data_IF_981458317990
#
_entry.id   IF_981458317990
#
_cell.length_a   1.000
_cell.length_b   1.000
_cell.length_c   1.000
_cell.angle_alpha   90.00
_cell.angle_beta   90.00
_cell.angle_gamma   90.00
#
_symmetry.space_group_name_H-M   'P 1'
#
loop_
_entity.id
_entity.type
_entity.pdbx_description
1 polymer ?
#
# COMPACT_ATOMS: atom_id res chain seq x y z
N UNK A 1 26.51 80.28 11.35
CA UNK A 1 24.92 81.18 10.55
C UNK A 1 24.33 80.28 10.25
N UNK A 2 22.78 80.59 10.62
CA UNK A 2 22.05 81.30 10.12
C UNK A 2 21.72 80.18 8.64
N UNK A 3 20.50 79.69 8.22
CA UNK A 3 19.12 79.83 8.73
C UNK A 3 17.97 79.40 9.35
N UNK A 4 16.61 79.26 9.72
CA UNK A 4 15.86 78.47 10.22
C UNK A 4 14.63 77.95 9.31
N UNK A 5 13.99 77.69 10.24
CA UNK A 5 12.36 77.22 9.46
C UNK A 5 11.82 75.68 8.95
N UNK A 6 11.39 75.30 9.70
CA UNK A 6 9.56 75.19 9.78
C UNK A 6 9.39 73.91 10.76
N UNK A 7 8.18 74.01 11.65
CA UNK A 7 7.26 72.83 12.11
C UNK A 7 5.47 73.60 12.09
N UNK A 8 4.09 72.40 11.32
CA UNK A 8 4.21 71.99 12.79
C UNK A 8 4.24 70.30 11.95
N UNK A 9 2.77 69.91 12.52
CA UNK A 9 1.19 69.33 13.35
C UNK A 9 1.21 68.00 14.22
N UNK A 10 2.07 67.61 14.52
CA UNK A 10 0.81 67.29 16.15
C UNK A 10 -0.57 66.62 15.96
N UNK A 11 -1.05 65.42 16.06
CA UNK A 11 -2.49 65.13 16.30
C UNK A 11 -2.10 63.71 17.98
N UNK A 12 -2.85 63.96 18.52
CA UNK A 12 -2.72 62.92 19.92
C UNK A 12 -4.67 63.11 20.11
N UNK A 13 -4.84 61.28 20.10
CA UNK A 13 -6.00 61.00 20.42
C UNK A 13 -5.53 59.84 22.34
N UNK A 14 -6.36 60.38 23.03
CA UNK A 14 -5.64 59.39 24.68
C UNK A 14 -7.18 58.40 24.40
N UNK A 15 -7.09 57.12 24.58
CA UNK A 15 -8.04 56.05 25.08
C UNK A 15 -8.46 56.12 26.73
N UNK A 16 -9.47 56.69 27.20
CA UNK A 16 -10.05 56.65 28.33
C UNK A 16 -9.90 54.91 29.21
N UNK A 17 -9.26 54.85 30.28
CA UNK A 17 -9.60 53.98 31.01
C UNK A 17 -11.17 53.89 31.54
N UNK A 18 -11.62 52.56 31.27
CA UNK A 18 -12.69 52.31 32.41
C UNK A 18 -12.67 51.11 32.63
N UNK A 19 -12.94 51.01 34.09
CA UNK A 19 -12.62 49.61 35.28
C UNK A 19 -14.51 49.72 35.59
N UNK A 20 -15.04 48.74 36.03
CA UNK A 20 -16.34 47.75 36.15
C UNK A 20 -15.97 46.93 36.44
N UNK A 21 -16.05 46.40 37.45
CA UNK A 21 -16.04 44.76 38.37
C UNK A 21 -16.97 44.28 38.67
N UNK A 22 -16.92 42.76 38.41
CA UNK A 22 -18.08 41.60 39.64
C UNK A 22 -18.59 41.37 38.59
N UNK A 23 -18.84 40.17 38.54
CA UNK A 23 -20.28 39.41 37.95
C UNK A 23 -19.80 37.78 37.97
N UNK A 24 -20.45 37.10 38.91
CA UNK A 24 -20.15 35.70 39.44
C UNK A 24 -21.28 34.73 38.77
N UNK A 25 -20.67 34.39 37.82
CA UNK A 25 -21.26 33.15 36.46
C UNK A 25 -20.78 31.80 36.55
N UNK A 26 -20.50 30.75 37.08
CA UNK A 26 -19.67 29.45 36.98
C UNK A 26 -19.87 28.90 35.10
N UNK A 27 -18.56 29.00 35.08
CA UNK A 27 -18.40 28.44 33.97
C UNK A 27 -17.69 27.33 34.44
N UNK A 28 -17.75 25.85 33.79
CA UNK A 28 -17.26 24.71 34.32
C UNK A 28 -16.08 24.22 33.57
N UNK A 29 -14.94 24.17 34.39
CA UNK A 29 -14.27 23.24 34.24
C UNK A 29 -13.62 22.36 33.18
N UNK A 30 -14.21 22.34 32.47
CA UNK A 30 -14.04 21.19 31.54
C UNK A 30 -12.33 20.96 31.02
N UNK A 31 -11.79 19.94 31.96
CA UNK A 31 -10.63 20.11 31.14
C UNK A 31 -10.16 19.04 30.42
N UNK A 32 -10.19 19.49 29.07
CA UNK A 32 -10.43 18.64 27.71
C UNK A 32 -9.19 18.13 27.70
N UNK A 33 -8.40 17.07 28.45
CA UNK A 33 -7.69 16.16 27.99
C UNK A 33 -7.59 15.87 26.76
N UNK A 34 -7.14 16.12 25.69
CA UNK A 34 -6.95 14.94 24.04
C UNK A 34 -6.80 13.66 24.88
N UNK A 35 -8.17 13.27 23.84
CA UNK A 35 -7.72 11.91 24.06
C UNK A 35 -6.37 10.83 23.73
N UNK A 36 -6.07 10.43 24.80
CA UNK A 36 -4.65 9.73 24.37
C UNK A 36 -4.61 8.83 23.38
N UNK A 37 -3.81 9.23 22.59
CA UNK A 37 -3.80 8.02 20.96
C UNK A 37 -3.68 6.65 21.23
N UNK A 38 -5.29 6.41 21.22
CA UNK A 38 -5.71 4.59 21.46
C UNK A 38 -5.10 3.57 19.96
N UNK A 39 -3.85 3.94 20.39
CA UNK A 39 -3.13 2.46 19.45
C UNK A 39 -3.51 1.07 20.50
N UNK A 40 -4.29 0.92 19.44
CA UNK A 40 -4.60 -0.32 19.83
C UNK A 40 -3.85 -0.73 19.67
N UNK A 41 -2.93 -2.13 20.51
CA UNK A 41 -2.11 -2.84 20.58
C UNK A 41 -2.21 -3.99 19.36
N UNK A 42 -1.20 -4.65 18.93
CA UNK A 42 -1.77 -5.27 17.54
C UNK A 42 -1.85 -7.01 18.19
N UNK A 43 -3.27 -6.79 19.14
CA UNK A 43 -3.88 -7.92 19.45
C UNK A 43 -3.53 -9.16 18.46
N UNK A 44 -3.03 -10.53 19.34
CA UNK A 44 -2.61 -11.88 18.26
C UNK A 44 -3.48 -12.19 17.14
N UNK A 45 -2.79 -12.09 15.83
CA UNK A 45 -3.13 -11.93 14.60
C UNK A 45 -2.36 -13.25 14.50
N UNK A 46 -3.07 -14.49 14.82
CA UNK A 46 -2.93 -15.54 14.98
C UNK A 46 -3.30 -16.06 13.30
N UNK A 47 -1.97 -16.60 12.36
CA UNK A 47 -1.50 -17.59 11.66
C UNK A 47 -2.61 -18.56 11.32
N UNK A 48 -4.08 -17.75 10.72
CA UNK A 48 -5.03 -18.51 10.54
C UNK A 48 -4.61 -20.07 9.61
N UNK A 49 -4.82 -21.29 10.45
CA UNK A 49 -5.08 -22.39 9.97
C UNK A 49 -5.47 -22.33 8.27
N UNK A 50 -4.65 -23.42 7.43
CA UNK A 50 -4.78 -24.44 6.44
C UNK A 50 -6.33 -23.56 5.41
N UNK A 51 -6.26 -23.09 4.68
CA UNK A 51 -6.63 -22.43 3.62
C UNK A 51 -8.05 -23.61 3.39
N UNK A 52 -9.64 -22.67 3.27
CA UNK A 52 -9.94 -23.22 3.34
C UNK A 52 -10.35 -24.26 1.51
N UNK A 53 -10.67 -25.60 1.36
CA UNK A 53 -11.12 -25.88 -0.01
C UNK A 53 -11.97 -25.47 -0.11
N UNK A 54 -11.80 -24.83 -1.69
CA UNK A 54 -13.59 -24.28 -1.79
C UNK A 54 -12.85 -24.07 -3.58
N UNK A 55 -14.38 -23.48 -4.17
CA UNK A 55 -14.30 -23.44 -5.76
C UNK A 55 -12.67 -22.24 -5.68
N UNK A 56 -12.33 -22.06 -6.67
CA UNK A 56 -11.71 -20.80 -7.49
C UNK A 56 -11.88 -19.76 -7.79
N UNK A 57 -13.68 -19.77 -8.04
CA UNK A 57 -13.98 -18.46 -8.25
C UNK A 57 -14.05 -17.74 -6.94
N UNK A 58 -14.34 -18.55 -5.65
CA UNK A 58 -14.36 -17.57 -4.41
C UNK A 58 -12.64 -17.34 -3.70
N UNK A 59 -11.84 -17.58 -4.80
CA UNK A 59 -10.15 -17.26 -4.27
C UNK A 59 -9.71 -18.16 -2.71
N UNK A 60 -9.33 -17.13 -2.18
CA UNK A 60 -8.48 -17.39 -0.68
C UNK A 60 -8.94 -16.63 0.26
N UNK A 61 -10.51 -16.44 0.18
CA UNK A 61 -11.35 -15.39 1.66
C UNK A 61 -11.80 -16.32 1.82
N UNK A 62 -12.15 -16.42 3.23
CA UNK A 62 -13.58 -17.57 3.28
C UNK A 62 -14.83 -16.58 4.12
N UNK A 63 -15.30 -16.66 3.15
CA UNK A 63 -16.40 -16.21 2.91
C UNK A 63 -17.79 -16.50 3.88
N UNK A 64 -18.80 -16.11 4.36
CA UNK A 64 -20.00 -16.12 5.20
C UNK A 64 -20.73 -16.43 4.16
N UNK A 65 -22.00 -17.20 4.71
CA UNK A 65 -23.32 -17.35 3.67
C UNK A 65 -24.64 -16.29 4.93
N UNK A 66 -25.15 -16.27 4.42
CA UNK A 66 -26.59 -15.67 5.09
C UNK A 66 -26.80 -14.04 5.47
N UNK A 67 -27.18 -13.01 4.62
CA UNK A 67 -27.36 -11.66 4.92
C UNK A 67 -27.87 -11.06 6.47
N UNK A 68 -28.80 -11.58 7.18
CA UNK A 68 -28.55 -10.88 8.33
C UNK A 68 -27.41 -11.32 9.32
N UNK A 69 -26.91 -12.86 9.53
CA UNK A 69 -25.72 -13.00 9.81
C UNK A 69 -24.66 -12.19 9.53
N UNK A 70 -24.70 -11.93 8.59
CA UNK A 70 -23.43 -10.59 7.96
C UNK A 70 -23.93 -9.18 8.89
N UNK A 71 -24.98 -8.86 8.73
CA UNK A 71 -25.29 -7.32 9.16
C UNK A 71 -25.18 -7.32 10.44
N UNK A 72 -25.97 -8.77 11.31
CA UNK A 72 -24.82 -8.46 12.71
C UNK A 72 -23.79 -8.48 13.21
N UNK A 73 -23.02 -9.00 12.39
CA UNK A 73 -21.65 -9.63 12.65
C UNK A 73 -20.81 -8.15 12.71
N UNK A 74 -21.56 -7.21 11.11
CA UNK A 74 -21.14 -5.77 11.00
C UNK A 74 -21.83 -4.80 12.29
N UNK A 75 -22.82 -4.97 12.65
CA UNK A 75 -23.16 -4.32 13.64
C UNK A 75 -22.65 -4.52 14.97
N UNK A 76 -21.83 -5.16 15.33
CA UNK A 76 -21.42 -6.19 16.60
C UNK A 76 -19.19 -5.14 15.93
N UNK A 77 -19.10 -5.22 15.16
CA UNK A 77 -17.60 -5.00 15.07
C UNK A 77 -17.47 -3.85 14.20
N UNK A 78 -18.48 -3.15 14.34
CA UNK A 78 -18.38 -2.24 13.52
C UNK A 78 -17.89 -2.05 12.06
N UNK A 79 -17.85 -3.55 11.37
CA UNK A 79 -16.89 -3.54 10.22
C UNK A 79 -18.02 -3.52 8.46
N UNK A 80 -17.93 -2.81 7.98
CA UNK A 80 -18.76 -2.96 6.43
C UNK A 80 -18.55 -4.50 6.00
N UNK A 81 -19.77 -4.53 5.17
CA UNK A 81 -19.95 -6.05 5.35
C UNK A 81 -19.41 -6.16 3.66
N UNK A 82 -18.53 -7.50 3.28
CA UNK A 82 -17.95 -7.09 1.59
C UNK A 82 -18.47 -8.22 1.44
N UNK A 83 -19.62 -7.86 0.60
CA UNK A 83 -20.77 -8.60 -0.43
C UNK A 83 -20.44 -9.09 -1.70
N UNK A 84 -20.18 -10.58 -2.23
CA UNK A 84 -19.39 -11.02 -3.08
C UNK A 84 -21.23 -11.72 -3.82
N UNK A 85 -21.60 -11.41 -4.66
CA UNK A 85 -22.70 -11.76 -5.86
C UNK A 85 -21.60 -12.37 -6.77
N UNK A 86 -21.59 -14.23 -7.17
CA UNK A 86 -20.53 -14.70 -7.44
C UNK A 86 -21.33 -16.16 -8.47
N UNK A 87 -21.01 -16.42 -9.75
CA UNK A 87 -20.94 -17.31 -9.65
C UNK A 87 -20.63 -18.48 -9.62
N UNK A 88 -21.02 -19.83 -9.09
CA UNK A 88 -20.37 -21.38 -8.83
C UNK A 88 -20.93 -22.14 -9.27
N UNK A 89 -20.49 -23.18 -10.32
CA UNK A 89 -19.24 -23.00 -10.98
C UNK A 89 -19.48 -21.59 -11.85
N UNK A 90 -18.38 -21.27 -12.37
CA UNK A 90 -17.67 -19.73 -12.91
C UNK A 90 -17.04 -19.98 -14.21
N UNK A 91 -17.80 -19.31 -15.08
CA UNK A 91 -16.91 -18.62 -16.35
C UNK A 91 -15.67 -18.54 -16.08
N UNK A 92 -15.05 -18.15 -17.63
CA UNK A 92 -13.57 -17.89 -17.27
C UNK A 92 -12.93 -16.30 -16.78
N UNK A 93 -14.04 -15.56 -16.70
CA UNK A 93 -14.04 -14.19 -15.77
C UNK A 93 -13.74 -14.15 -14.50
N UNK A 94 -14.91 -14.92 -14.00
CA UNK A 94 -15.36 -15.05 -12.38
C UNK A 94 -13.80 -16.20 -11.82
N UNK A 95 -13.43 -17.42 -12.63
CA UNK A 95 -12.02 -18.22 -12.02
C UNK A 95 -11.13 -17.25 -12.01
N UNK A 96 -11.26 -16.67 -12.96
CA UNK A 96 -9.99 -15.05 -13.16
C UNK A 96 -9.77 -14.52 -11.86
N UNK A 97 -11.02 -13.60 -11.62
CA UNK A 97 -11.25 -12.88 -10.53
C UNK A 97 -10.88 -13.31 -9.43
N UNK A 98 -11.33 -14.52 -9.05
CA UNK A 98 -11.13 -16.08 -7.83
C UNK A 98 -9.46 -15.76 -7.52
N UNK A 99 -9.31 -16.73 -8.72
CA UNK A 99 -7.71 -16.69 -9.22
C UNK A 99 -6.51 -15.88 -8.62
N UNK A 100 -6.64 -14.28 -9.21
CA UNK A 100 -6.35 -13.84 -9.06
C UNK A 100 -6.24 -12.33 -8.25
N UNK A 101 -7.58 -11.90 -7.81
CA UNK A 101 -7.33 -10.87 -6.83
C UNK A 101 -8.17 -11.52 -5.32
N UNK A 102 -9.09 -12.55 -5.27
CA UNK A 102 -9.58 -13.11 -3.90
C UNK A 102 -8.86 -14.10 -3.97
N UNK A 103 -7.56 -14.16 -4.51
CA UNK A 103 -6.32 -15.33 -3.93
C UNK A 103 -5.16 -14.66 -3.54
N UNK A 104 -5.03 -13.18 -3.83
CA UNK A 104 -4.12 -12.25 -3.45
C UNK A 104 -3.84 -12.31 -2.45
N UNK A 105 -2.35 -12.36 -1.17
CA UNK A 105 -2.39 -12.37 -0.21
C UNK A 105 -2.98 -10.79 0.63
N UNK A 106 -2.79 -9.79 0.30
CA UNK A 106 -3.37 -8.88 1.39
C UNK A 106 -4.40 -8.68 1.03
N UNK A 107 -5.60 -8.90 -0.08
CA UNK A 107 -6.59 -8.98 -0.65
C UNK A 107 -7.70 -9.68 0.29
N UNK A 108 -7.50 -10.88 0.60
CA UNK A 108 -7.61 -11.90 1.32
C UNK A 108 -7.43 -11.38 2.96
N UNK A 109 -6.48 -10.84 3.53
CA UNK A 109 -6.36 -10.31 4.61
C UNK A 109 -7.05 -9.31 4.75
N UNK A 110 -6.94 -8.27 4.14
CA UNK A 110 -8.19 -7.23 4.01
C UNK A 110 -9.43 -7.17 4.16
N UNK A 111 -10.10 -8.24 3.31
CA UNK A 111 -11.20 -8.80 3.13
C UNK A 111 -11.75 -9.70 4.65
N UNK A 112 -10.95 -10.47 5.10
CA UNK A 112 -11.12 -11.21 6.44
C UNK A 112 -10.54 -10.10 8.07
N UNK A 113 -10.06 -9.41 7.43
CA UNK A 113 -9.67 -8.24 8.61
C UNK A 113 -10.66 -7.17 9.30
N UNK A 114 -11.06 -6.30 8.13
CA UNK A 114 -11.25 -5.17 7.92
C UNK A 114 -12.71 -4.76 7.50
N UNK A 115 -13.08 -5.85 6.95
CA UNK A 115 -14.50 -6.23 6.87
C UNK A 115 -15.05 -7.54 7.37
N UNK A 116 -16.48 -7.90 7.09
CA UNK A 116 -17.22 -8.72 7.19
C UNK A 116 -17.77 -9.55 5.80
N UNK A 117 -16.59 -10.54 5.00
CA UNK A 117 -17.01 -11.22 3.94
C UNK A 117 -18.35 -11.90 4.22
N UNK A 118 -18.77 -12.17 3.28
CA UNK A 118 -20.20 -12.61 2.78
C UNK A 118 -20.45 -12.46 1.13
N UNK A 119 -20.58 -14.35 0.94
CA UNK A 119 -21.13 -14.46 -0.41
C UNK A 119 -22.68 -14.61 -0.38
N UNK A 120 -23.21 -14.67 -1.71
CA UNK A 120 -24.91 -14.76 -2.24
C UNK A 120 -24.02 -15.51 -3.54
N UNK A 121 -24.61 -16.77 -4.08
CA UNK A 121 -24.15 -17.05 -5.10
C UNK A 121 -25.65 -16.82 -6.29
N UNK A 122 -24.67 -15.91 -7.60
CA UNK A 122 -25.66 -15.16 -8.28
C UNK A 122 -26.66 -16.14 -9.33
N UNK A 123 -26.32 -17.50 -9.39
CA UNK A 123 -26.91 -18.29 -10.13
C UNK A 123 -27.75 -19.59 -9.49
N UNK A 124 -28.12 -19.23 -8.35
CA UNK A 124 -29.19 -20.33 -7.34
C UNK A 124 -30.61 -19.66 -6.90
N UNK A 125 -31.13 -20.33 -6.58
CA UNK A 125 -32.59 -19.84 -5.71
C UNK A 125 -32.50 -19.62 -4.89
N UNK A 126 -34.00 -20.01 -4.02
CA UNK A 126 -34.27 -19.61 -2.24
C UNK A 126 -33.74 -18.35 -2.11
N UNK A 127 -33.03 -18.31 -0.97
CA UNK A 127 -32.36 -16.93 -0.14
C UNK A 127 -31.21 -16.37 -0.95
N UNK A 128 -30.33 -17.16 -1.22
CA UNK A 128 -29.48 -16.49 -2.35
C UNK A 128 -29.99 -15.23 -3.03
N UNK A 129 -31.16 -15.63 -4.18
CA UNK A 129 -32.68 -15.35 -5.07
C UNK A 129 -32.98 -14.48 -4.26
N UNK A 130 -33.30 -14.28 -3.14
CA UNK A 130 -34.60 -13.39 -2.08
C UNK A 130 -32.83 -12.02 -2.22
N UNK A 131 -32.03 -12.70 -1.57
CA UNK A 131 -30.82 -11.54 -1.31
C UNK A 131 -30.21 -11.03 -2.74
N UNK A 132 -30.41 -11.48 -3.83
CA UNK A 132 -29.99 -11.16 -5.16
C UNK A 132 -31.01 -9.54 -5.55
N UNK A 133 -32.32 -10.44 -5.76
CA UNK A 133 -33.67 -9.20 -5.59
C UNK A 133 -33.67 -8.09 -5.04
N UNK A 134 -33.34 -8.00 -3.90
CA UNK A 134 -33.04 -7.14 -2.66
C UNK A 134 -31.75 -5.97 -2.59
N UNK A 135 -31.22 -6.75 -4.00
CA UNK A 135 -29.73 -5.34 -3.90
C UNK A 135 -30.02 -5.03 -5.56
N UNK A 136 -31.17 -5.45 -6.52
CA UNK A 136 -31.17 -4.95 -7.85
C UNK A 136 -29.72 -5.56 -8.80
N UNK A 137 -29.29 -6.90 -8.08
CA UNK A 137 -28.58 -7.62 -8.72
C UNK A 137 -29.13 -8.50 -9.98
N UNK A 138 -28.49 -8.84 -11.33
CA UNK A 138 -28.67 -9.47 -12.29
C UNK A 138 -27.97 -10.71 -11.81
N UNK A 139 -28.97 -12.34 -12.26
CA UNK A 139 -28.20 -13.47 -12.44
C UNK A 139 -27.49 -13.87 -13.48
N UNK A 140 -26.73 -14.93 -12.65
CA UNK A 140 -25.71 -15.36 -14.42
C UNK A 140 -24.86 -14.26 -14.87
N UNK A 141 -24.16 -13.69 -13.96
CA UNK A 141 -23.57 -12.34 -14.87
C UNK A 141 -21.90 -12.43 -14.06
N UNK A 142 -21.21 -11.90 -14.55
CA UNK A 142 -20.11 -11.69 -14.23
C UNK A 142 -19.63 -11.04 -12.65
N UNK A 143 -18.73 -11.29 -11.83
CA UNK A 143 -18.51 -10.87 -10.20
C UNK A 143 -18.88 -9.56 -10.48
N UNK A 144 -19.68 -9.15 -9.03
CA UNK A 144 -19.78 -7.97 -8.57
C UNK A 144 -19.64 -8.34 -7.46
N UNK A 145 -18.98 -7.06 -6.60
CA UNK A 145 -18.87 -6.90 -5.02
C UNK A 145 -19.57 -5.38 -4.85
N UNK A 146 -20.24 -5.41 -3.31
CA UNK A 146 -20.72 -4.46 -2.95
C UNK A 146 -20.34 -4.59 -1.62
N UNK A 147 -19.91 -2.88 -1.26
CA UNK A 147 -19.48 -2.78 0.27
C UNK A 147 -20.73 -1.57 0.79
N UNK A 148 -21.40 -2.28 2.18
CA UNK A 148 -22.74 -1.41 2.79
C UNK A 148 -21.60 -1.94 4.59
N UNK A 149 -22.43 -0.81 5.39
CA UNK A 149 -22.85 -1.11 6.97
C UNK A 149 -24.08 -2.15 7.28
N UNK A 150 -24.28 -1.86 8.17
CA UNK A 150 -25.27 -3.18 9.28
C UNK A 150 -26.50 -2.19 8.63
N UNK A 151 -26.95 -1.34 8.29
CA UNK A 151 -28.53 -0.90 7.45
C UNK A 151 -28.10 -1.09 5.81
N UNK A 152 -27.73 -1.89 5.56
CA UNK A 152 -27.38 -1.65 4.11
C UNK A 152 -26.47 -0.79 3.01
N UNK A 153 -26.37 0.21 3.78
CA UNK A 153 -26.29 1.58 2.97
C UNK A 153 -24.65 1.34 1.97
N UNK A 154 -24.92 1.92 1.05
CA UNK A 154 -24.16 1.99 -0.19
C UNK A 154 -22.69 2.58 0.22
N UNK A 155 -21.46 2.14 0.49
CA UNK A 155 -20.06 2.92 1.18
C UNK A 155 -19.19 3.14 0.06
N UNK A 156 -19.15 2.08 -1.21
CA UNK A 156 -18.26 2.15 -2.37
C UNK A 156 -19.04 1.72 -3.40
N UNK A 157 -19.03 2.75 -4.65
CA UNK A 157 -19.73 2.30 -5.77
C UNK A 157 -19.33 1.31 -5.66
N UNK A 158 -20.98 0.21 -7.31
CA UNK A 158 -20.71 -1.18 -7.58
C UNK A 158 -19.59 -1.76 -8.18
N UNK A 159 -18.91 -2.52 -7.77
CA UNK A 159 -17.81 -2.89 -8.11
C UNK A 159 -18.00 -4.34 -9.27
N UNK A 160 -18.28 -4.41 -10.27
CA UNK A 160 -18.38 -5.09 -11.24
C UNK A 160 -17.49 -4.97 -12.69
N UNK A 161 -16.57 -4.52 -12.78
CA UNK A 161 -15.27 -4.14 -13.68
C UNK A 161 -14.11 -4.38 -13.38
N UNK A 162 -13.09 -4.51 -14.14
CA UNK A 162 -11.83 -4.18 -14.76
C UNK A 162 -10.68 -5.32 -13.44
N UNK A 163 -11.64 -6.09 -12.68
CA UNK A 163 -11.28 -7.20 -12.03
C UNK A 163 -9.51 -8.06 -11.65
N UNK A 164 -8.74 -6.14 -11.41
CA UNK A 164 -7.47 -6.46 -10.73
C UNK A 164 -7.49 -6.01 -9.37
N UNK A 165 -5.84 -6.20 -8.80
CA UNK A 165 -6.08 -6.34 -7.55
C UNK A 165 -5.61 -4.83 -7.16
N UNK A 166 -5.30 -4.38 -7.66
CA UNK A 166 -5.90 -2.71 -7.57
C UNK A 166 -6.56 -1.69 -7.37
N UNK A 167 -7.69 -1.92 -8.79
CA UNK A 167 -9.14 -1.58 -8.85
C UNK A 167 -9.88 -2.16 -7.93
N UNK A 168 -9.57 -3.50 -7.08
CA UNK A 168 -10.63 -4.00 -6.00
C UNK A 168 -9.93 -3.19 -4.48
N UNK A 169 -8.24 -3.04 -4.42
CA UNK A 169 -8.30 -2.37 -3.30
C UNK A 169 -8.63 -1.15 -2.83
N UNK A 170 -8.77 -0.38 -4.64
CA UNK A 170 -9.56 0.87 -4.39
C UNK A 170 -11.04 1.13 -3.91
N UNK A 171 -12.05 -0.13 -4.48
CA UNK A 171 -12.76 -0.03 -4.01
C UNK A 171 -13.26 -0.36 -2.46
N UNK A 172 -12.03 -1.52 -2.11
CA UNK A 172 -11.93 -1.57 -0.34
C UNK A 172 -11.54 -0.25 0.54
N UNK A 173 -10.69 0.53 -0.34
CA UNK A 173 -10.32 1.94 0.38
C UNK A 173 -11.53 2.87 0.21
N UNK A 174 -11.99 2.75 -0.64
CA UNK A 174 -13.38 3.94 -0.45
C UNK A 174 -14.56 3.31 0.26
N UNK A 175 -14.39 2.10 0.17
CA UNK A 175 -15.61 1.37 1.44
C UNK A 175 -15.23 1.64 3.12
N UNK A 176 -14.02 1.75 3.51
CA UNK A 176 -13.48 1.74 4.47
C UNK A 176 -13.80 3.61 5.21
N UNK A 177 -12.87 4.11 3.80
CA UNK A 177 -13.00 5.64 4.49
C UNK A 177 -14.54 6.37 4.64
N UNK A 178 -15.42 5.49 3.75
CA UNK A 178 -16.77 6.31 3.73
C UNK A 178 -17.88 5.51 5.22
N UNK A 179 -16.98 4.73 5.86
CA UNK A 179 -17.52 4.04 7.38
C UNK A 179 -16.75 4.83 7.84
N UNK A 180 -15.87 5.80 7.88
CA UNK A 180 -14.99 6.21 9.28
C UNK A 180 -13.97 5.46 9.79
N UNK A 181 -13.57 4.34 8.44
CA UNK A 181 -12.46 3.43 9.07
C UNK A 181 -10.75 3.79 8.97
N UNK A 182 -9.65 3.44 9.48
CA UNK A 182 -8.29 3.96 9.35
C UNK A 182 -8.23 2.64 8.59
N UNK A 183 -8.00 3.31 7.09
CA UNK A 183 -6.76 2.49 5.65
C UNK A 183 -5.96 1.95 6.58
N UNK A 184 -5.50 0.86 6.37
CA UNK A 184 -3.82 -0.02 6.61
C UNK A 184 -3.26 0.96 5.57
N UNK A 185 -1.93 1.06 5.60
CA UNK A 185 -0.47 1.37 4.97
C UNK A 185 -0.27 0.58 3.58
N UNK A 186 -0.41 -0.74 3.66
CA UNK A 186 -0.46 -2.10 3.10
C UNK A 186 -1.56 -2.00 1.69
N UNK A 187 -2.66 -1.70 2.72
CA UNK A 187 -4.40 -1.77 1.48
C UNK A 187 -3.97 -0.38 0.60
N UNK A 188 -3.67 0.95 1.11
CA UNK A 188 -3.49 2.40 0.27
C UNK A 188 -2.46 1.91 -0.40
N UNK A 189 -1.38 1.17 -0.24
CA UNK A 189 -0.02 1.07 -1.05
C UNK A 189 -0.66 0.36 -2.28
N UNK A 190 -1.47 -0.92 -2.35
CA UNK A 190 -2.16 -1.52 -3.04
C UNK A 190 -3.24 -1.02 -3.90
N UNK A 191 -3.55 -0.05 -3.49
CA UNK A 191 -5.09 0.75 -3.51
C UNK A 191 -4.32 1.92 -4.92
N UNK A 192 -3.04 2.52 -4.45
CA UNK A 192 -2.80 3.53 -5.18
C UNK A 192 -2.50 3.45 -6.46
N UNK A 193 -2.54 4.16 -7.77
CA UNK A 193 -2.51 4.20 -9.24
C UNK A 193 -0.66 4.15 -9.28
N UNK A 194 -0.26 3.21 -9.73
CA UNK A 194 1.07 3.26 -10.34
C UNK A 194 1.49 3.73 -11.62
N UNK A 195 1.32 4.86 -12.04
CA UNK A 195 2.32 5.16 -13.06
C UNK A 195 3.63 5.26 -12.63
N UNK A 196 4.42 4.79 -13.51
CA UNK A 196 5.71 4.06 -12.88
C UNK A 196 6.58 4.58 -14.49
N UNK A 197 7.78 5.31 -14.38
CA UNK A 197 8.62 5.77 -15.22
C UNK A 197 10.16 5.46 -14.71
N UNK A 198 11.08 4.35 -15.68
CA UNK A 198 12.18 4.36 -15.18
C UNK A 198 13.24 5.55 -15.64
N UNK A 199 14.51 4.94 -14.58
CA UNK A 199 16.17 5.62 -14.35
C UNK A 199 16.77 4.66 -14.11
N UNK A 200 18.06 4.87 -14.96
CA UNK A 200 19.15 3.59 -14.80
C UNK A 200 19.86 4.00 -14.00
N UNK A 201 21.11 3.37 -12.88
CA UNK A 201 22.00 4.51 -12.42
C UNK A 201 23.04 3.60 -12.47
N UNK A 202 24.49 4.01 -12.91
CA UNK A 202 25.53 3.25 -12.27
C UNK A 202 26.18 3.40 -11.30
N UNK A 203 27.07 2.96 -10.64
CA UNK A 203 27.88 2.84 -9.05
C UNK A 203 28.53 1.74 -9.42
N UNK A 204 29.75 1.43 -7.91
CA UNK A 204 30.55 0.59 -7.67
C UNK A 204 29.92 -0.52 -6.90
N UNK A 205 29.45 -0.05 -6.33
CA UNK A 205 27.66 -1.65 -5.46
C UNK A 205 27.14 -1.65 -5.88
N UNK A 206 26.11 -2.45 -7.17
CA UNK A 206 24.93 -1.86 -6.82
C UNK A 206 23.86 -2.92 -6.01
N UNK A 207 24.27 -3.37 -5.00
CA UNK A 207 23.91 -3.59 -3.81
C UNK A 207 23.69 -2.79 -2.71
N UNK A 208 25.04 -1.49 -1.78
CA UNK A 208 24.92 -0.20 -1.70
C UNK A 208 23.54 0.39 -2.42
N UNK A 209 23.80 0.53 -4.27
CA UNK A 209 22.54 1.01 -5.02
C UNK A 209 20.70 1.29 -4.10
N UNK A 210 20.92 -0.15 -4.45
CA UNK A 210 18.96 -0.76 -4.36
C UNK A 210 18.86 -0.44 -2.67
N UNK A 211 19.85 -0.20 -1.47
CA UNK A 211 19.41 -0.16 -0.70
C UNK A 211 19.51 1.82 -0.52
N UNK A 212 20.16 2.24 -1.25
CA UNK A 212 20.05 3.98 -1.02
C UNK A 212 19.16 4.51 -2.31
N UNK A 213 18.91 4.05 -2.61
CA UNK A 213 18.20 4.01 -3.82
C UNK A 213 16.85 3.66 -3.40
N UNK A 214 16.22 2.60 -2.89
CA UNK A 214 15.19 1.66 -2.78
C UNK A 214 14.95 2.69 -0.65
N UNK A 215 15.65 3.34 -0.40
CA UNK A 215 15.00 4.66 0.39
C UNK A 215 14.09 5.42 0.15
N UNK A 216 14.48 6.09 -1.15
CA UNK A 216 13.96 7.18 -1.68
C UNK A 216 12.48 7.51 -1.76
N UNK A 217 12.02 8.38 -1.41
CA UNK A 217 10.54 8.39 -1.65
C UNK A 217 10.03 8.82 -2.89
N UNK A 218 9.13 7.92 -2.98
CA UNK A 218 8.80 8.20 -4.60
C UNK A 218 9.09 6.68 -5.14
N UNK A 219 10.02 6.06 -5.21
CA UNK A 219 10.39 5.03 -5.34
C UNK A 219 9.80 3.71 -5.27
N UNK A 220 9.44 3.07 -6.65
CA UNK A 220 8.18 2.34 -6.22
C UNK A 220 9.01 0.34 -6.49
N UNK A 221 10.34 0.71 -7.17
CA UNK A 221 10.97 -0.48 -6.96
C UNK A 221 12.34 -0.77 -7.66
N UNK A 222 13.22 -1.21 -7.31
CA UNK A 222 14.38 -1.68 -7.49
C UNK A 222 15.14 -3.09 -8.20
N UNK A 223 15.90 -2.69 -9.14
CA UNK A 223 16.78 -3.90 -9.59
C UNK A 223 18.02 -3.94 -10.12
N UNK A 224 18.65 -4.61 -9.80
CA UNK A 224 20.09 -4.64 -10.05
C UNK A 224 20.60 -5.07 -11.68
N UNK A 225 21.19 -5.04 -11.85
CA UNK A 225 22.15 -5.43 -13.40
C UNK A 225 23.41 -4.84 -13.61
N UNK A 226 23.83 -5.42 -14.92
CA UNK A 226 24.88 -4.79 -15.81
C UNK A 226 24.43 -3.92 -17.00
N UNK A 227 25.51 -2.55 -17.40
CA UNK A 227 24.85 -2.46 -18.48
C UNK A 227 26.28 -1.44 -18.79
N UNK A 228 26.87 -1.83 -20.12
CA UNK A 228 27.64 -1.14 -20.80
C UNK A 228 29.07 -1.47 -19.54
N UNK A 229 29.66 -2.70 -19.16
CA UNK A 229 30.47 -3.23 -18.77
C UNK A 229 30.57 -2.28 -16.60
N UNK A 230 29.45 -1.91 -16.37
CA UNK A 230 29.37 -1.48 -15.32
C UNK A 230 28.31 -2.07 -14.25
N UNK A 231 28.55 -2.46 -12.89
CA UNK A 231 27.14 -2.69 -11.90
C UNK A 231 25.99 -1.44 -11.98
N UNK A 232 24.52 -1.73 -12.23
CA UNK A 232 23.75 -0.86 -11.93
C UNK A 232 22.35 -1.50 -11.21
N UNK A 233 21.90 -0.22 -10.90
CA UNK A 233 20.28 -0.49 -10.47
C UNK A 233 19.33 0.35 -11.46
N UNK A 234 18.15 0.14 -11.92
CA UNK A 234 17.43 0.09 -12.52
C UNK A 234 15.98 0.23 -11.31
N UNK A 235 15.80 1.84 -11.06
CA UNK A 235 14.47 2.51 -10.83
C UNK A 235 13.46 2.24 -11.22
N UNK A 236 11.76 1.93 -11.32
CA UNK A 236 10.78 2.07 -11.34
C UNK A 236 10.55 3.45 -9.72
N UNK A 237 9.86 4.64 -10.35
CA UNK A 237 9.62 5.73 -9.66
C UNK A 237 8.17 5.79 -10.23
N UNK A 238 7.43 6.70 -9.16
CA UNK A 238 6.20 7.56 -9.19
C UNK A 238 6.53 8.93 -9.81
N UNK A 239 6.18 8.81 -10.82
CA UNK A 239 6.33 10.67 -11.52
C UNK A 239 5.67 12.17 -10.72
N UNK A 240 4.67 11.51 -9.88
CA UNK A 240 4.13 12.28 -9.29
C UNK A 240 4.02 12.34 -7.80
N UNK A 241 5.35 12.00 -7.71
CA UNK A 241 5.97 12.06 -6.08
C UNK A 241 7.20 12.20 -6.04
N UNK A 242 8.18 11.98 -7.43
CA UNK A 242 9.53 12.39 -7.19
C UNK A 242 10.01 12.22 -9.00
N UNK A 243 10.37 13.48 -9.65
CA UNK A 243 10.90 13.60 -10.59
C UNK A 243 11.98 13.18 -10.88
N UNK A 244 12.41 13.03 -12.39
CA UNK A 244 13.26 12.13 -12.89
C UNK A 244 14.80 13.37 -12.24
N UNK A 245 14.34 14.44 -12.59
CA UNK A 245 15.61 15.13 -12.15
C UNK A 245 15.58 15.14 -10.37
N UNK A 246 14.85 15.35 -9.69
CA UNK A 246 14.83 15.09 -7.96
C UNK A 246 15.45 13.74 -7.40
N UNK A 247 15.02 12.54 -8.56
CA UNK A 247 15.50 11.27 -8.07
C UNK A 247 17.17 11.26 -8.66
N UNK A 248 17.43 11.89 -10.06
CA UNK A 248 19.24 11.91 -10.31
C UNK A 248 19.57 12.48 -9.20
N UNK A 249 19.31 14.17 -8.54
CA UNK A 249 19.67 14.90 -7.80
C UNK A 249 19.94 14.45 -6.14
N UNK A 250 19.09 13.21 -5.84
CA UNK A 250 19.12 12.42 -4.92
C UNK A 250 20.10 11.15 -4.49
N UNK A 251 20.21 10.52 -6.18
CA UNK A 251 21.02 9.51 -6.29
C UNK A 251 22.41 10.00 -7.01
N UNK A 252 22.60 11.02 -6.72
CA UNK A 252 24.12 11.58 -6.56
C UNK A 252 24.56 11.73 -5.54
N UNK A 253 23.84 12.89 -4.74
CA UNK A 253 23.85 12.99 -3.31
C UNK A 253 24.15 11.72 -2.62
N UNK A 254 23.43 10.75 -2.90
CA UNK A 254 23.96 9.57 -2.04
C UNK A 254 25.13 8.07 -2.51
N UNK A 255 25.71 8.97 -3.74
CA UNK A 255 26.97 8.41 -3.93
C UNK A 255 26.43 7.07 -5.43
N UNK A 256 25.37 7.12 -5.39
CA UNK A 256 24.56 5.84 -6.27
C UNK A 256 24.58 6.14 -7.71
N UNK A 257 25.03 7.34 -8.21
CA UNK A 257 25.46 7.77 -9.85
C UNK A 257 25.99 8.02 -10.27
N UNK A 258 27.19 7.50 -10.49
CA UNK A 258 28.48 7.56 -11.21
C UNK A 258 28.60 7.90 -12.67
N UNK A 259 27.21 7.01 -13.17
CA UNK A 259 26.79 7.83 -14.29
C UNK A 259 25.26 7.50 -14.74
N UNK A 260 24.09 8.16 -14.87
CA UNK A 260 22.91 8.16 -15.26
C UNK A 260 22.74 7.75 -16.99
N UNK A 261 21.64 6.53 -17.00
CA UNK A 261 20.91 6.49 -17.97
C UNK A 261 19.51 6.37 -18.07
N UNK A 262 18.99 7.31 -18.94
CA UNK A 262 18.27 8.11 -19.76
C UNK A 262 17.71 7.40 -20.82
N UNK A 263 16.34 6.73 -20.52
CA UNK A 263 15.17 6.43 -21.54
C UNK A 263 14.85 6.53 -22.49
N UNK A 264 14.98 8.20 -22.78
CA UNK A 264 14.13 9.16 -23.28
C UNK A 264 14.76 10.63 -24.01
N UNK A 265 14.61 11.44 -24.37
CA UNK A 265 15.35 12.73 -24.28
C UNK A 265 14.42 13.53 -23.64
N UNK A 266 13.13 13.61 -22.66
CA UNK A 266 12.97 14.41 -21.64
C UNK A 266 13.91 14.33 -20.37
N UNK A 267 13.96 13.10 -20.48
CA UNK A 267 14.94 12.40 -19.03
C UNK A 267 16.76 12.90 -19.90
N UNK A 268 16.78 12.57 -20.43
CA UNK A 268 18.13 13.17 -21.27
C UNK A 268 18.59 14.60 -21.04
N UNK A 269 17.60 15.81 -20.98
CA UNK A 269 17.50 17.12 -20.93
C UNK A 269 17.21 17.73 -19.25
N UNK A 270 16.32 17.17 -18.21
CA UNK A 270 16.02 16.72 -16.96
C UNK A 270 17.37 16.60 -16.29
N UNK A 271 17.56 15.16 -17.04
CA UNK A 271 19.46 14.79 -15.91
C UNK A 271 20.40 15.55 -16.50
N UNK A 272 20.50 15.92 -17.73
CA UNK A 272 21.74 16.84 -17.58
C UNK A 272 22.00 17.90 -16.79
N UNK A 273 20.41 18.61 -16.67
CA UNK A 273 20.38 19.91 -16.00
C UNK A 273 20.48 19.43 -14.66
N UNK A 274 20.85 18.45 -14.02
CA UNK A 274 21.57 17.89 -12.61
C UNK A 274 22.92 17.45 -12.60
N UNK A 275 23.14 16.37 -14.07
CA UNK A 275 24.10 15.92 -13.70
C UNK A 275 25.30 15.96 -14.56
N UNK A 276 25.25 17.15 -15.67
CA UNK A 276 25.84 17.57 -16.79
C UNK A 276 26.45 15.92 -17.59
N UNK A 277 27.38 15.66 -17.99
CA UNK A 277 28.32 14.85 -18.93
C UNK A 277 27.93 13.54 -18.38
N UNK A 278 27.76 13.34 -17.21
CA UNK A 278 27.28 11.95 -16.34
C UNK A 278 26.13 11.31 -17.09
N UNK A 279 25.19 12.03 -17.64
CA UNK A 279 23.81 11.48 -18.19
C UNK A 279 24.02 11.55 -19.62
N UNK A 280 23.47 10.10 -20.27
CA UNK A 280 23.73 9.91 -21.20
C UNK A 280 22.83 9.02 -21.89
N UNK A 281 21.93 9.19 -23.16
CA UNK A 281 20.87 8.69 -23.34
C UNK A 281 21.38 7.15 -24.17
N UNK A 282 20.28 6.26 -23.32
CA UNK A 282 20.45 4.67 -23.93
C UNK A 282 19.28 4.02 -24.56
N UNK A 283 19.74 2.87 -25.44
CA UNK A 283 18.28 2.04 -25.84
C UNK A 283 18.84 0.75 -25.68
N UNK A 284 19.83 0.72 -25.05
CA UNK A 284 20.21 -0.43 -24.70
C UNK A 284 19.39 -0.85 -22.96
N UNK A 285 19.32 -2.00 -23.26
CA UNK A 285 18.37 -3.08 -21.81
C UNK A 285 19.51 -3.43 -20.80
N UNK A 286 19.53 -3.00 -20.07
CA UNK A 286 19.85 -3.46 -18.90
C UNK A 286 20.07 -5.25 -18.50
N UNK A 287 21.26 -5.97 -18.44
CA UNK A 287 21.30 -7.38 -18.39
C UNK A 287 21.15 -7.54 -16.61
N UNK A 288 19.81 -7.80 -16.27
CA UNK A 288 20.05 -7.51 -15.12
C UNK A 288 20.51 -8.85 -14.10
N UNK A 289 20.43 -8.92 -13.12
CA UNK A 289 21.32 -10.35 -12.10
C UNK A 289 19.92 -10.88 -11.22
N UNK A 290 19.03 -11.91 -11.43
CA UNK A 290 17.84 -12.10 -10.27
C UNK A 290 19.42 -12.77 -9.26
N UNK A 291 19.83 -13.36 -8.93
CA UNK A 291 20.60 -13.72 -8.22
C UNK A 291 20.82 -12.96 -6.79
N UNK A 292 21.48 -11.77 -7.12
CA UNK A 292 21.86 -10.28 -6.70
C UNK A 292 20.56 -9.58 -5.82
N UNK A 293 19.31 -9.50 -6.29
CA UNK A 293 17.93 -8.84 -6.54
C UNK A 293 17.65 -9.14 -4.86
N UNK A 294 17.69 -7.97 -3.99
CA UNK A 294 17.10 -7.40 -2.91
C UNK A 294 18.57 -8.39 -1.85
N UNK A 295 19.57 -8.13 -2.25
CA UNK A 295 20.73 -8.75 -0.80
C UNK A 295 20.71 -9.10 0.30
N UNK A 296 20.07 -7.50 0.70
CA UNK A 296 19.75 -7.74 2.38
C UNK A 296 18.50 -8.46 2.40
N UNK A 297 17.86 -8.19 1.65
CA UNK A 297 15.90 -8.63 2.00
C UNK A 297 16.72 -10.84 1.94
N UNK A 298 17.36 -10.95 1.28
CA UNK A 298 17.50 -12.43 0.57
C UNK A 298 18.36 -13.10 1.47
N UNK A 299 19.38 -12.80 2.44
CA UNK A 299 20.05 -12.99 3.30
C UNK A 299 19.27 -13.04 4.67
N UNK A 300 18.05 -12.19 4.71
CA UNK A 300 17.60 -12.14 6.29
C UNK A 300 16.56 -13.05 6.30
N UNK A 301 15.85 -13.29 7.46
CA UNK A 301 14.94 -13.82 7.95
C UNK A 301 13.11 -13.34 6.83
N UNK A 302 13.33 -12.21 6.24
CA UNK A 302 12.15 -11.56 5.33
C UNK A 302 12.11 -12.27 4.30
N UNK A 303 13.17 -12.67 2.93
CA UNK A 303 12.86 -14.00 1.98
C UNK A 303 11.90 -14.62 1.87
N UNK A 304 11.30 -15.65 3.02
CA UNK A 304 10.02 -16.38 3.16
C UNK A 304 9.06 -15.95 3.91
N UNK A 305 8.71 -14.26 3.80
CA UNK A 305 7.31 -13.56 3.85
C UNK A 305 7.09 -13.29 2.71
N UNK A 306 6.03 -13.75 1.92
CA UNK A 306 5.51 -13.26 0.62
C UNK A 306 5.69 -11.56 0.83
N UNK A 307 5.28 -10.95 0.18
CA UNK A 307 6.29 -9.48 -0.49
C UNK A 307 5.44 -9.07 -1.58
N UNK A 308 5.41 -7.88 -1.82
CA UNK A 308 5.16 -7.02 -3.62
C UNK A 308 6.92 -6.24 -3.22
N UNK A 309 6.33 -6.85 -4.74
CA UNK A 309 7.95 -5.73 -5.24
C UNK A 309 8.46 -4.44 -4.79
N UNK A 310 7.57 -3.68 -4.35
CA UNK A 310 7.10 -2.26 -3.46
C UNK A 310 7.65 -2.76 -2.19
N UNK A 311 7.03 -3.86 -1.43
CA UNK A 311 7.43 -4.34 -0.05
C UNK A 311 8.54 -4.29 0.07
N UNK A 312 8.87 -5.26 -0.75
CA UNK A 312 10.94 -6.07 -1.01
C UNK A 312 11.73 -4.58 -1.37
N UNK A 313 11.45 -4.07 -1.82
CA UNK A 313 12.33 -2.84 -2.53
C UNK A 313 12.54 -1.87 -0.97
N UNK A 314 11.10 -1.62 -0.05
CA UNK A 314 11.47 -1.16 0.99
C UNK A 314 12.00 -1.24 2.06
N UNK A 315 12.01 -3.04 1.85
CA UNK A 315 12.27 -3.73 3.15
C UNK A 315 13.66 -3.85 2.88
N UNK A 316 14.49 -4.15 1.67
CA UNK A 316 15.75 -3.76 1.58
C UNK A 316 16.60 -2.98 2.39
N UNK A 317 15.68 -2.23 1.53
CA UNK A 317 16.23 -0.23 2.05
C UNK A 317 16.35 -0.39 3.57
N UNK A 318 15.30 -1.00 4.03
CA UNK A 318 15.34 -0.80 5.67
C UNK A 318 16.27 -1.33 6.75
N UNK A 319 16.61 -2.86 6.18
CA UNK A 319 17.26 -3.67 6.73
C UNK A 319 18.62 -3.05 7.64
N UNK A 320 19.66 -2.68 6.59
CA UNK A 320 20.77 -2.23 7.27
C UNK A 320 20.29 -0.89 8.14
N UNK A 321 19.39 -0.16 8.16
CA UNK A 321 19.21 0.53 9.07
C UNK A 321 18.33 0.76 10.85
N UNK A 322 17.87 -1.13 10.44
CA UNK A 322 17.29 -1.64 11.82
C UNK A 322 15.84 -0.72 11.52
N UNK A 323 15.32 0.13 10.76
CA UNK A 323 14.26 1.11 11.23
C UNK A 323 13.39 0.83 9.90
N UNK A 324 11.92 -0.23 9.99
CA UNK A 324 11.41 -0.76 9.13
C UNK A 324 10.06 0.44 9.07
N UNK A 325 9.60 0.66 8.24
CA UNK A 325 8.37 1.91 7.14
C UNK A 325 7.51 1.05 8.17
N UNK A 326 6.67 1.91 8.93
CA UNK A 326 5.06 1.61 9.40
C UNK A 326 4.12 1.70 8.33
N UNK A 327 3.18 0.30 8.35
CA UNK A 327 1.98 0.13 7.42
C UNK A 327 2.87 -0.17 6.66
N UNK A 328 3.89 -0.14 6.16
CA UNK A 328 4.32 -1.32 4.77
C UNK A 328 3.80 -2.69 4.80
N UNK A 329 3.80 -3.28 5.53
CA UNK A 329 3.66 -4.86 6.40
C UNK A 329 2.16 -5.08 6.67
N UNK A 330 1.79 -5.87 6.19
CA UNK A 330 0.73 -6.50 6.74
C UNK A 330 0.80 -7.04 7.91
N UNK A 331 -0.54 -7.44 9.29
CA UNK A 331 -0.46 -8.05 10.19
C UNK A 331 -0.05 -9.39 10.32
N UNK A 332 -0.23 -10.27 8.87
CA UNK A 332 -0.08 -11.58 9.31
C UNK A 332 1.15 -11.44 8.36
N UNK A 333 1.77 -10.26 7.52
CA UNK A 333 3.02 -10.76 6.82
C UNK A 333 3.97 -10.60 8.47
N UNK A 334 3.81 -9.41 9.36
CA UNK A 334 4.50 -9.17 10.24
C UNK A 334 4.12 -10.86 11.53
N UNK A 335 3.11 -10.87 11.56
CA UNK A 335 2.92 -12.31 12.52
C UNK A 335 3.94 -13.70 11.62
N UNK A 336 3.91 -13.57 10.32
CA UNK A 336 4.85 -15.01 9.47
C UNK A 336 6.32 -14.86 9.75
N UNK A 337 6.22 -13.46 9.92
CA UNK A 337 7.85 -13.28 10.30
C UNK A 337 8.34 -13.29 11.79
N UNK A 338 7.37 -13.04 12.76
CA UNK A 338 7.59 -13.92 14.12
C UNK A 338 7.65 -14.88 14.32
N UNK A 339 6.90 -15.96 13.85
CA UNK A 339 6.80 -17.28 13.85
C UNK A 339 8.31 -17.51 13.33
N UNK A 340 8.38 -17.26 11.85
CA UNK A 340 9.37 -17.81 11.22
C UNK A 340 11.37 -17.26 12.12
N UNK A 341 10.78 -16.31 13.08
CA UNK A 341 11.92 -15.70 14.08
C UNK A 341 11.99 -16.58 15.14
N UNK A 342 10.57 -17.22 15.87
CA UNK A 342 10.99 -17.84 17.14
C UNK A 342 11.18 -19.28 16.97
N UNK A 343 10.93 -19.89 15.86
CA UNK A 343 11.38 -21.47 15.35
C UNK A 343 12.48 -21.86 15.27
N UNK A 344 13.52 -20.72 15.56
CA UNK A 344 14.71 -21.01 15.12
C UNK A 344 15.14 -21.73 13.94
N UNK A 345 14.32 -21.18 12.70
CA UNK A 345 14.95 -22.04 11.43
C UNK A 345 15.97 -20.92 11.03
N UNK A 346 17.14 -21.66 10.35
CA UNK A 346 18.27 -21.29 9.86
C UNK A 346 18.29 -20.83 8.47
N UNK A 347 18.60 -19.95 7.74
CA UNK A 347 18.48 -19.50 6.63
C UNK A 347 18.52 -20.84 5.21
N UNK A 348 19.38 -21.51 5.77
CA UNK A 348 19.61 -23.03 5.40
C UNK A 348 18.22 -23.68 4.85
N UNK A 349 17.47 -23.91 5.76
CA UNK A 349 16.19 -24.76 5.67
C UNK A 349 15.42 -24.60 4.53
N UNK A 350 15.14 -23.46 3.84
CA UNK A 350 13.96 -22.68 3.45
C UNK A 350 14.76 -22.94 1.41
N UNK A 351 15.60 -23.35 1.59
CA UNK A 351 16.49 -23.22 0.40
C UNK A 351 15.29 -23.92 -1.28
N UNK A 352 14.69 -24.09 -0.97
CA UNK A 352 13.47 -24.70 -1.95
C UNK A 352 13.05 -24.21 -2.91
N UNK A 353 12.58 -22.88 -2.40
CA UNK A 353 11.39 -21.94 -2.91
C UNK A 353 11.38 -20.95 -4.14
N UNK A 354 11.72 -21.41 -5.52
CA UNK A 354 12.16 -20.59 -6.29
C UNK A 354 11.11 -19.97 -6.96
N UNK A 355 11.58 -19.32 -7.94
CA UNK A 355 10.45 -18.08 -8.61
C UNK A 355 9.13 -18.20 -9.00
N UNK A 356 8.09 -18.11 -8.91
CA UNK A 356 6.94 -18.10 -9.95
C UNK A 356 6.53 -16.99 -10.70
N UNK A 357 6.21 -16.60 -11.37
CA UNK A 357 5.47 -15.09 -12.09
C UNK A 357 5.30 -14.34 -11.51
N UNK A 358 4.43 -14.16 -10.28
CA UNK A 358 3.96 -13.06 -10.04
C UNK A 358 4.51 -13.14 -8.34
N UNK A 359 5.59 -12.49 -7.70
CA UNK A 359 5.66 -12.56 -6.30
C UNK A 359 6.05 -13.78 -5.78
N UNK A 360 6.65 -13.64 -4.53
CA UNK A 360 7.92 -14.97 -4.34
C UNK A 360 6.89 -15.54 -3.05
N UNK A 361 6.69 -16.81 -4.11
CA UNK A 361 5.80 -18.14 -3.60
C UNK A 361 6.34 -19.39 -4.27
N UNK A 362 7.18 -19.82 -3.57
CA UNK A 362 6.38 -21.07 -3.08
C UNK A 362 6.59 -21.39 -1.53
N UNK A 363 5.91 -21.97 -1.15
CA UNK A 363 5.76 -22.11 0.51
C UNK A 363 5.74 -23.95 0.46
N UNK A 364 6.68 -24.35 0.57
CA UNK A 364 7.32 -25.65 1.19
C UNK A 364 6.38 -26.06 2.03
N UNK A 365 5.35 -26.21 2.27
CA UNK A 365 4.27 -27.15 3.06
C UNK A 365 5.45 -28.58 3.43
N UNK A 366 5.81 -28.81 4.47
CA UNK A 366 6.10 -30.45 5.00
C UNK A 366 4.60 -31.15 4.48
#
# INVERSE_FOLDING_TARGET
MKHTIRKPLAARIAVLLLVIAVGCGGAMLATGRAPADAQAAPGKVALRGKRPKQPIELGGVRWRRGLPSALAASKKSGKPVLVLFDEVPGCSTVRGFGRTVLSHPLIVEAAETLFVPLLVYNNKGGVDRRVLNAFGEPTWNNPVVRIIDHQRRALATRYASTYTVRSFARAMVQGLRKAGRKVPGYLAALASPRRAERATFAMHCFWTGEVRLGAIPGVLETRPGFLDGREVVEVRFDPRKLSYGELVKRARALGVASRVYAHDAAQLAAGRAVAGSAVSLTARRMRVSPKDDKYQLIHSRWRAVPLTAEQATRLNAALPVGRLPQGLLSPRQLALYRTLAASGSSASALRGCQRAGYGWIRVCAR
#
